data_IF_597858982167
#
_entry.id   IF_597858982167
#
_cell.length_a   1.000
_cell.length_b   1.000
_cell.length_c   1.000
_cell.angle_alpha   90.00
_cell.angle_beta   90.00
_cell.angle_gamma   90.00
#
_symmetry.space_group_name_H-M   'P 1'
#
loop_
_entity.id
_entity.type
_entity.pdbx_description
1 polymer ?
#
# COMPACT_ATOMS: atom_id res chain seq x y z
N UNK A 1 4.78 -16.44 -11.79
CA UNK A 1 3.14 -16.56 -11.70
C UNK A 1 2.83 -15.91 -10.23
N UNK A 2 2.34 -14.93 -10.15
CA UNK A 2 1.76 -14.18 -8.85
C UNK A 2 0.71 -14.76 -8.49
N UNK A 3 0.67 -15.32 -7.10
CA UNK A 3 -0.33 -16.33 -6.89
C UNK A 3 -1.24 -15.33 -5.60
N UNK A 4 -2.15 -15.19 -6.81
CA UNK A 4 -3.56 -14.40 -6.19
C UNK A 4 -4.12 -14.83 -4.99
N UNK A 5 -3.98 -14.94 -3.76
CA UNK A 5 -4.85 -15.25 -2.75
C UNK A 5 -5.89 -14.51 -2.64
N UNK A 6 -7.46 -15.39 -2.87
CA UNK A 6 -8.61 -14.53 -3.11
C UNK A 6 -8.60 -14.61 -1.51
N UNK A 7 -8.27 -14.28 -0.62
CA UNK A 7 -8.30 -13.79 0.73
C UNK A 7 -8.00 -12.30 0.50
N UNK A 8 -6.98 -11.60 -0.14
CA UNK A 8 -6.21 -10.85 -0.66
C UNK A 8 -7.20 -9.62 -1.33
N UNK A 9 -8.62 -10.10 -1.97
CA UNK A 9 -8.87 -10.00 -2.59
C UNK A 9 -9.29 -8.15 -2.16
N UNK A 10 -9.44 -7.98 -0.92
CA UNK A 10 -9.62 -6.88 -0.19
C UNK A 10 -9.16 -5.78 -0.09
N UNK A 11 -7.45 -6.15 -0.23
CA UNK A 11 -6.17 -5.17 -0.59
C UNK A 11 -6.30 -4.81 -2.00
N UNK A 12 -7.43 -5.37 -2.71
CA UNK A 12 -7.00 -4.78 -4.61
C UNK A 12 -7.98 -4.09 -4.59
N UNK A 13 -9.55 -4.34 -4.01
CA UNK A 13 -10.49 -3.83 -3.87
C UNK A 13 -10.60 -2.11 -3.41
N UNK A 14 -11.52 -1.20 -3.90
CA UNK A 14 -11.53 0.47 -3.33
C UNK A 14 -12.93 0.14 -2.01
N UNK A 15 -12.57 -0.06 -0.84
CA UNK A 15 -14.06 -0.19 0.41
C UNK A 15 -14.06 1.19 1.05
N UNK A 16 -14.05 1.99 0.72
CA UNK A 16 -13.56 3.27 1.36
C UNK A 16 -14.74 4.44 0.94
N UNK A 17 -15.60 4.34 0.03
CA UNK A 17 -16.43 5.50 -0.27
C UNK A 17 -17.30 4.53 -1.41
N UNK A 18 -18.34 5.74 -2.32
CA UNK A 18 -19.05 5.17 -3.59
C UNK A 18 -19.43 6.45 -4.13
N UNK A 19 -19.30 6.02 -5.34
CA UNK A 19 -19.53 7.24 -6.27
C UNK A 19 -21.11 7.16 -6.90
N UNK A 20 -21.20 8.58 -7.07
CA UNK A 20 -22.93 8.94 -7.42
C UNK A 20 -22.54 8.94 -8.93
N UNK A 21 -21.87 8.81 -9.83
CA UNK A 21 -21.52 8.66 -11.41
C UNK A 21 -19.94 7.80 -11.32
N UNK A 22 -20.06 7.02 -12.35
CA UNK A 22 -19.51 5.92 -12.93
C UNK A 22 -18.81 4.79 -12.30
N UNK A 23 -19.55 4.73 -11.19
CA UNK A 23 -18.40 3.91 -10.20
C UNK A 23 -18.10 2.87 -9.93
N UNK A 24 -18.79 1.47 -11.23
CA UNK A 24 -18.12 0.66 -11.86
C UNK A 24 -16.87 0.67 -12.72
N UNK A 25 -16.79 2.28 -13.31
CA UNK A 25 -14.97 2.12 -13.85
C UNK A 25 -14.17 2.77 -12.76
N UNK A 26 -15.03 3.78 -11.55
CA UNK A 26 -13.72 4.06 -10.30
C UNK A 26 -13.43 3.25 -9.66
N UNK A 27 -14.07 2.07 -9.47
CA UNK A 27 -14.03 1.01 -9.15
C UNK A 27 -12.43 0.18 -9.47
N UNK A 28 -12.75 0.03 -10.86
CA UNK A 28 -11.85 -0.97 -11.74
C UNK A 28 -10.60 0.13 -12.19
N UNK A 29 -10.57 1.68 -12.25
CA UNK A 29 -9.77 2.42 -12.45
C UNK A 29 -8.60 2.14 -11.15
N UNK A 30 -9.27 1.87 -10.00
CA UNK A 30 -8.47 1.86 -8.41
C UNK A 30 -8.53 0.61 -8.03
N UNK A 31 -8.78 -0.43 -8.85
CA UNK A 31 -8.50 -1.79 -9.10
C UNK A 31 -6.61 -2.42 -8.92
N UNK A 32 -6.27 -2.19 -8.10
CA UNK A 32 -5.00 -2.82 -8.79
C UNK A 32 -4.21 -4.40 -7.83
N UNK A 33 -4.64 -5.55 -8.72
CA UNK A 33 -3.49 -6.43 -7.85
C UNK A 33 -2.38 -6.18 -7.84
N UNK A 34 -1.63 -6.33 -6.52
CA UNK A 34 -0.15 -6.73 -6.15
C UNK A 34 0.35 -7.95 -5.63
N UNK A 35 1.78 -7.87 -5.82
CA UNK A 35 2.08 -9.32 -5.24
C UNK A 35 1.97 -9.25 -2.87
N UNK A 36 1.05 -9.59 -2.46
CA UNK A 36 1.17 -9.11 -0.98
C UNK A 36 2.51 -10.08 -0.46
N UNK A 37 3.05 -11.49 -0.85
CA UNK A 37 4.19 -11.92 -0.23
C UNK A 37 5.64 -11.76 -0.73
N UNK A 38 5.42 -10.94 -2.00
CA UNK A 38 6.45 -9.80 -2.41
C UNK A 38 6.57 -8.46 -1.34
N UNK A 39 5.24 -7.99 -1.40
CA UNK A 39 5.51 -6.63 -0.62
C UNK A 39 6.43 -6.88 0.89
N UNK A 40 5.35 -8.14 2.10
CA UNK A 40 6.11 -8.59 3.02
C UNK A 40 7.21 -9.02 3.44
N UNK A 41 7.72 -9.98 2.00
CA UNK A 41 9.41 -9.88 1.81
C UNK A 41 10.39 -8.74 1.73
N UNK A 42 10.14 -7.90 0.82
CA UNK A 42 10.43 -6.31 0.66
C UNK A 42 10.47 -5.53 2.25
N UNK A 43 9.25 -5.52 2.76
CA UNK A 43 9.49 -5.23 3.78
C UNK A 43 9.95 -5.24 5.32
N UNK A 44 9.76 -6.77 5.03
CA UNK A 44 10.71 -7.65 6.05
C UNK A 44 12.49 -7.48 5.99
N UNK A 45 12.92 -7.69 4.41
CA UNK A 45 14.25 -7.24 4.12
C UNK A 45 14.35 -5.75 4.41
N UNK A 46 13.66 -4.45 4.36
CA UNK A 46 13.99 -3.43 4.28
C UNK A 46 14.37 -2.47 5.74
N UNK A 47 13.62 -3.51 6.91
CA UNK A 47 13.76 -3.10 8.34
C UNK A 47 14.71 -4.26 9.00
N UNK A 48 15.20 -5.49 8.11
CA UNK A 48 16.24 -6.44 8.72
C UNK A 48 15.40 -6.82 9.73
N UNK A 49 14.08 -7.23 9.05
CA UNK A 49 13.71 -8.57 10.34
C UNK A 49 13.35 -9.49 9.03
N UNK A 50 13.18 -10.57 10.03
CA UNK A 50 13.61 -11.98 9.68
C UNK A 50 11.84 -12.27 8.59
N UNK A 51 10.84 -12.11 8.83
CA UNK A 51 9.47 -12.07 8.22
C UNK A 51 8.44 -11.44 8.43
N UNK A 52 7.38 -11.14 7.78
CA UNK A 52 6.45 -10.20 8.27
C UNK A 52 5.20 -11.12 8.57
N UNK A 53 4.51 -11.28 9.99
CA UNK A 53 3.51 -11.92 10.27
C UNK A 53 2.35 -11.51 10.19
N UNK A 54 1.80 -10.08 9.75
CA UNK A 54 0.43 -9.68 9.40
C UNK A 54 0.83 -8.35 8.13
N UNK A 55 -0.52 -8.01 7.42
CA UNK A 55 -0.57 -7.58 6.61
C UNK A 55 -1.78 -6.72 6.54
N UNK A 56 -1.90 -5.35 6.81
CA UNK A 56 -3.48 -4.72 6.97
C UNK A 56 -3.44 -3.72 6.48
N UNK A 57 -5.03 -3.50 5.77
CA UNK A 57 -4.86 -2.41 5.00
C UNK A 57 -5.40 -1.46 5.97
N UNK A 58 -4.68 -0.18 6.10
CA UNK A 58 -4.64 0.73 7.34
C UNK A 58 -5.68 1.95 6.77
N UNK A 59 -5.40 2.79 5.44
CA UNK A 59 -6.11 3.58 4.66
C UNK A 59 -6.15 3.24 3.68
N UNK A 60 -7.35 3.70 3.11
CA UNK A 60 -7.26 3.74 1.28
C UNK A 60 -7.81 5.21 0.70
N UNK A 61 -7.15 6.25 0.28
CA UNK A 61 -7.56 7.28 -0.33
C UNK A 61 -7.76 7.66 -1.74
N UNK A 62 -8.18 8.21 -2.42
CA UNK A 62 -8.46 8.48 -3.92
C UNK A 62 -7.38 8.11 -4.90
N UNK A 63 -6.21 8.19 -4.50
CA UNK A 63 -4.62 7.98 -5.05
C UNK A 63 -4.19 7.09 -4.38
N UNK A 64 -3.94 6.73 -3.21
CA UNK A 64 -3.06 5.41 -2.69
C UNK A 64 -4.22 4.75 -1.84
N UNK A 65 -3.36 3.34 -1.56
CA UNK A 65 -3.38 2.59 -0.49
C UNK A 65 -2.46 2.74 0.31
N UNK A 66 -3.06 2.64 1.77
CA UNK A 66 -1.67 2.61 2.85
C UNK A 66 -1.93 0.77 3.77
N UNK A 67 -0.92 0.52 3.54
CA UNK A 67 -0.53 -1.14 4.36
C UNK A 67 0.18 -0.98 5.68
N UNK A 68 -0.45 -1.23 6.78
CA UNK A 68 0.53 -1.65 8.19
C UNK A 68 1.08 -2.99 7.78
N UNK A 69 2.39 -3.47 8.22
CA UNK A 69 2.77 -4.43 8.34
C UNK A 69 3.87 -4.51 9.42
N UNK A 70 3.44 -5.64 9.87
CA UNK A 70 3.81 -6.27 10.91
C UNK A 70 4.82 -7.13 11.64
N UNK A 71 5.97 -6.91 11.44
CA UNK A 71 7.54 -7.86 11.63
C UNK A 71 7.03 -8.69 12.88
N UNK A 72 7.90 -9.96 12.74
CA UNK A 72 7.98 -10.57 13.86
C UNK A 72 9.02 -10.51 14.85
N UNK A 73 9.65 -9.64 14.58
CA UNK A 73 10.58 -8.99 15.97
C UNK A 73 9.66 -7.56 16.46
N UNK A 74 8.13 -7.29 16.26
CA UNK A 74 7.32 -6.62 16.56
C UNK A 74 7.63 -4.79 15.96
N UNK A 75 8.68 -5.13 14.85
CA UNK A 75 8.64 -3.61 13.55
C UNK A 75 7.56 -3.67 13.17
N UNK A 76 7.48 -2.13 12.79
CA UNK A 76 5.96 -2.16 11.69
C UNK A 76 6.28 -1.07 11.27
N UNK A 77 6.07 -2.17 9.47
CA UNK A 77 6.61 -0.67 8.51
C UNK A 77 5.02 -0.29 7.75
N UNK A 78 4.71 0.61 7.45
CA UNK A 78 3.77 1.42 5.91
C UNK A 78 4.48 1.60 4.89
N UNK A 79 3.42 0.66 4.13
CA UNK A 79 4.11 0.72 2.43
C UNK A 79 2.41 1.54 2.29
N UNK A 80 2.87 2.54 1.23
CA UNK A 80 1.87 2.99 0.44
C UNK A 80 1.81 2.59 -0.98
N UNK A 81 0.83 2.09 -1.75
CA UNK A 81 0.20 2.17 -2.85
C UNK A 81 -0.23 2.94 -3.97
N UNK A 82 0.49 3.41 -4.67
CA UNK A 82 -0.40 4.50 -5.83
C UNK A 82 -1.68 3.56 -6.43
N UNK A 83 -2.70 3.90 -6.36
CA UNK A 83 -3.47 3.57 -7.41
C UNK A 83 -3.13 4.04 -9.29
N UNK A 84 -3.79 3.38 -9.68
CA UNK A 84 -3.34 3.20 -11.25
C UNK A 84 -3.82 4.74 -11.54
N UNK A 85 -5.42 5.20 -11.44
CA UNK A 85 -5.47 6.20 -11.84
C UNK A 85 -4.98 7.51 -10.78
N UNK A 86 -3.33 7.47 -10.17
CA UNK A 86 -2.97 8.94 -9.92
C UNK A 86 -1.94 9.52 -10.65
N UNK A 87 -2.14 9.21 -12.31
CA UNK A 87 -1.47 9.40 -13.30
C UNK A 87 -0.56 8.86 -13.21
N UNK A 88 1.17 9.14 -13.71
CA UNK A 88 2.28 9.08 -14.03
C UNK A 88 3.17 8.55 -12.72
N UNK A 89 3.05 7.32 -12.28
CA UNK A 89 3.95 7.23 -11.28
C UNK A 89 5.62 8.50 -10.91
N UNK A 90 5.82 9.49 -12.25
CA UNK A 90 6.95 10.58 -11.89
C UNK A 90 5.92 11.56 -11.32
N UNK A 91 5.08 11.61 -11.17
CA UNK A 91 4.51 12.95 -10.60
C UNK A 91 3.83 12.86 -9.18
N UNK A 92 3.87 11.59 -8.96
CA UNK A 92 3.28 11.05 -7.42
C UNK A 92 4.57 11.06 -6.18
N UNK A 93 5.53 10.37 -6.73
CA UNK A 93 6.95 10.32 -6.28
C UNK A 93 7.53 12.13 -5.38
N UNK A 94 7.28 13.20 -5.91
CA UNK A 94 7.72 14.51 -5.54
C UNK A 94 7.00 15.30 -4.55
N UNK A 95 6.17 14.58 -3.91
CA UNK A 95 5.08 15.49 -2.66
C UNK A 95 4.70 14.84 -1.76
N UNK A 96 5.44 13.48 -1.20
CA UNK A 96 5.42 12.52 -0.12
C UNK A 96 6.41 11.71 0.59
N UNK A 97 7.90 12.60 0.02
CA UNK A 97 9.25 12.25 0.52
C UNK A 97 9.53 13.20 1.27
N UNK A 98 8.64 14.35 2.44
CA UNK A 98 9.67 15.04 2.75
C UNK A 98 8.66 15.41 4.12
N UNK A 99 8.56 14.03 4.96
CA UNK A 99 8.52 14.04 6.45
C UNK A 99 9.15 12.82 7.27
N UNK A 100 10.46 12.82 6.69
CA UNK A 100 11.13 11.18 7.29
C UNK A 100 12.91 12.08 7.16
N UNK A 101 13.07 13.18 7.13
CA UNK A 101 14.38 13.38 7.66
C UNK A 101 13.84 15.28 7.73
N UNK A 102 13.99 15.32 9.28
CA UNK A 102 13.99 17.00 9.91
C UNK A 102 13.80 16.30 11.33
N UNK A 103 13.77 16.65 12.43
CA UNK A 103 15.25 17.07 12.78
C UNK A 103 15.42 15.96 14.30
N UNK A 104 17.00 15.15 14.19
CA UNK A 104 17.61 15.25 15.79
C UNK A 104 18.78 16.43 15.55
N UNK A 105 17.76 17.54 16.70
CA UNK A 105 18.67 18.78 17.33
C UNK A 105 19.78 17.86 18.37
N UNK A 106 20.13 18.77 18.91
CA UNK A 106 21.46 17.64 19.97
C UNK A 106 20.88 17.82 21.36
#
# INVERSE_FOLDING_TARGET
MTTLNPDHEHFFRYTSGRWLWDEEQQLRDRYKAFDVAGLQSLAAKAVRSDSCISITKLAEGGYNKVFRLIMNDGKRVLARIPNPNAGPAFYTTASEVATMELVSLP
#
